data_IF_750270193976
#
_entry.id   IF_750270193976
#
_cell.length_a   1.000
_cell.length_b   1.000
_cell.length_c   1.000
_cell.angle_alpha   90.00
_cell.angle_beta   90.00
_cell.angle_gamma   90.00
#
_symmetry.space_group_name_H-M   'P 1'
#
loop_
_entity.id
_entity.type
_entity.pdbx_description
1 polymer ?
#
# COMPACT_ATOMS: atom_id res chain seq x y z
N UNK A 1 8.97 18.71 6.80
CA UNK A 1 9.25 17.16 7.33
C UNK A 1 10.08 17.16 6.47
N UNK A 2 10.44 17.19 5.11
CA UNK A 2 12.01 17.75 4.86
C UNK A 2 12.72 18.72 5.59
N UNK A 3 12.30 19.47 5.76
CA UNK A 3 13.70 20.74 6.02
C UNK A 3 14.25 19.66 7.98
N UNK A 4 13.32 18.92 8.77
CA UNK A 4 13.83 18.76 9.95
C UNK A 4 14.63 16.85 9.67
N UNK A 5 13.84 16.11 8.65
CA UNK A 5 13.98 14.83 8.60
C UNK A 5 14.63 14.50 7.67
N UNK A 6 14.77 15.43 6.26
CA UNK A 6 15.12 14.98 5.47
C UNK A 6 14.77 14.01 4.13
N UNK A 7 13.59 13.89 4.50
CA UNK A 7 12.76 12.90 4.02
C UNK A 7 12.11 13.46 2.95
N UNK A 8 11.98 13.04 1.80
CA UNK A 8 10.74 13.59 1.12
C UNK A 8 9.35 13.14 1.49
N UNK A 9 8.69 14.08 0.90
CA UNK A 9 6.77 14.13 1.28
C UNK A 9 6.79 12.46 -0.36
N UNK A 10 5.78 11.85 0.56
CA UNK A 10 5.36 10.71 -0.77
C UNK A 10 3.94 10.76 -0.71
N UNK A 11 3.30 11.12 -2.09
CA UNK A 11 1.99 11.29 -2.37
C UNK A 11 1.96 9.82 -2.81
N UNK A 12 0.49 9.38 -2.65
CA UNK A 12 -0.09 8.75 -3.19
C UNK A 12 -1.84 9.84 -3.92
N UNK A 13 -2.17 9.14 -4.85
CA UNK A 13 -2.63 9.49 -5.91
C UNK A 13 -3.96 8.87 -5.83
N UNK A 14 -5.03 8.49 -5.26
CA UNK A 14 -6.51 7.40 -5.93
C UNK A 14 -6.86 8.48 -6.89
N UNK A 15 -7.23 7.71 -8.25
CA UNK A 15 -7.48 7.96 -8.75
C UNK A 15 -9.44 7.38 -9.33
N UNK A 16 -10.17 8.29 -9.13
CA UNK A 16 -11.83 7.48 -8.81
C UNK A 16 -12.11 8.26 -10.98
N UNK A 17 -12.79 6.95 -11.27
CA UNK A 17 -13.50 7.38 -12.68
C UNK A 17 -15.26 8.06 -12.01
N UNK A 18 -15.29 9.04 -13.25
CA UNK A 18 -16.52 9.46 -12.86
C UNK A 18 -17.99 8.92 -12.75
N UNK A 19 -18.16 8.84 -11.41
CA UNK A 19 -19.36 8.42 -11.28
C UNK A 19 -21.13 8.57 -12.03
N UNK A 20 -21.21 9.71 -13.02
CA UNK A 20 -21.95 9.84 -14.28
C UNK A 20 -21.05 9.28 -14.96
N UNK A 21 -20.41 8.96 -15.38
CA UNK A 21 -20.11 8.49 -17.08
C UNK A 21 -19.86 6.99 -17.08
N UNK A 22 -20.56 6.34 -18.15
CA UNK A 22 -20.34 4.86 -18.53
C UNK A 22 -19.54 4.25 -17.68
N UNK A 23 -19.28 2.74 -17.28
CA UNK A 23 -18.43 1.94 -17.18
C UNK A 23 -17.85 1.58 -18.35
N UNK A 24 -17.89 1.72 -19.12
CA UNK A 24 -17.37 1.41 -20.72
C UNK A 24 -16.54 2.62 -21.13
N UNK A 25 -16.71 3.46 -20.62
CA UNK A 25 -16.00 4.89 -21.01
C UNK A 25 -14.52 4.76 -19.94
N UNK A 26 -15.39 4.75 -18.78
CA UNK A 26 -14.14 4.38 -17.37
C UNK A 26 -13.38 3.81 -18.10
N UNK A 27 -13.29 2.05 -18.18
CA UNK A 27 -12.56 1.27 -18.44
C UNK A 27 -11.90 1.97 -19.77
N UNK A 28 -12.19 2.59 -20.50
CA UNK A 28 -11.39 2.67 -21.91
C UNK A 28 -10.64 3.54 -21.49
N UNK A 29 -10.57 4.59 -20.62
CA UNK A 29 -9.44 5.40 -19.78
C UNK A 29 -8.24 4.59 -19.36
N UNK A 30 -8.90 3.40 -18.46
CA UNK A 30 -7.68 2.96 -18.01
C UNK A 30 -6.94 1.73 -18.81
N UNK A 31 -7.52 1.63 -19.78
CA UNK A 31 -7.57 0.26 -21.09
C UNK A 31 -7.71 0.78 -22.54
N UNK A 32 -7.10 1.66 -22.87
CA UNK A 32 -6.72 2.28 -24.35
C UNK A 32 -6.34 1.10 -25.28
N UNK A 33 -7.01 0.96 -26.46
CA UNK A 33 -6.81 -0.75 -27.24
C UNK A 33 -6.14 -0.22 -28.76
N UNK A 34 -6.24 1.32 -28.95
CA UNK A 34 -5.33 1.64 -29.78
C UNK A 34 -4.44 3.19 -29.42
N UNK A 35 -3.12 2.99 -30.29
CA UNK A 35 -2.14 3.91 -30.13
C UNK A 35 -2.42 5.52 -29.92
N UNK A 36 -3.04 5.79 -31.05
CA UNK A 36 -4.22 7.18 -30.96
C UNK A 36 -4.87 7.52 -29.40
N UNK A 37 -5.57 6.41 -29.22
CA UNK A 37 -6.70 6.27 -27.72
C UNK A 37 -4.94 6.67 -26.91
N UNK A 38 -4.38 5.90 -26.62
CA UNK A 38 -2.78 5.35 -25.80
C UNK A 38 -2.43 7.39 -25.30
N UNK A 39 -2.44 7.55 -26.62
CA UNK A 39 -1.52 8.60 -26.33
C UNK A 39 -2.30 9.53 -26.23
N UNK A 40 -3.34 10.02 -26.40
CA UNK A 40 -4.09 11.53 -26.27
C UNK A 40 -4.71 11.22 -24.55
N UNK A 41 -5.04 10.09 -24.09
CA UNK A 41 -4.98 10.01 -22.56
C UNK A 41 -3.80 10.00 -22.13
N UNK A 42 -2.71 9.67 -22.33
CA UNK A 42 -1.64 9.30 -21.86
C UNK A 42 -1.01 11.18 -21.53
N UNK A 43 -1.24 12.09 -22.48
CA UNK A 43 -1.13 13.68 -22.75
C UNK A 43 -2.03 14.01 -21.69
N UNK A 44 -3.29 13.66 -22.25
CA UNK A 44 -4.41 14.55 -21.28
C UNK A 44 -4.16 14.51 -19.43
N UNK A 45 -3.87 12.95 -18.85
CA UNK A 45 -3.37 12.83 -17.73
C UNK A 45 -2.29 13.37 -17.32
N UNK A 46 -1.17 13.76 -18.19
CA UNK A 46 -0.06 14.11 -17.53
C UNK A 46 -0.13 15.70 -18.02
N UNK A 47 -1.05 16.11 -18.15
CA UNK A 47 -1.19 17.71 -18.59
C UNK A 47 -1.77 18.24 -17.22
N UNK A 48 -3.06 17.33 -17.12
CA UNK A 48 -3.86 17.22 -15.56
C UNK A 48 -2.52 17.46 -14.40
N UNK A 49 -1.97 16.28 -14.43
CA UNK A 49 -0.91 15.84 -13.49
C UNK A 49 0.06 17.50 -13.17
N UNK A 50 0.96 17.64 -14.45
CA UNK A 50 1.60 19.07 -14.21
C UNK A 50 0.83 19.84 -13.43
N UNK A 51 -0.73 20.15 -13.86
CA UNK A 51 -1.59 21.63 -13.92
C UNK A 51 -1.93 21.40 -12.08
N UNK A 52 -2.04 20.14 -11.63
CA UNK A 52 -1.85 20.07 -10.25
C UNK A 52 -0.82 20.68 -9.04
N UNK A 53 0.49 20.92 -10.02
CA UNK A 53 1.50 20.80 -9.45
C UNK A 53 1.60 22.64 -9.67
N UNK A 54 1.03 23.38 -10.45
CA UNK A 54 1.46 24.44 -10.93
C UNK A 54 0.21 25.53 -10.50
N UNK A 55 -0.74 24.79 -9.98
CA UNK A 55 -1.98 25.33 -9.31
C UNK A 55 -2.25 24.91 -8.00
N UNK A 56 -1.52 23.70 -7.71
CA UNK A 56 -1.86 23.37 -6.29
C UNK A 56 -1.33 24.10 -5.36
N UNK A 57 -0.32 24.65 -5.23
CA UNK A 57 0.20 25.41 -3.86
C UNK A 57 -0.32 26.46 -4.01
N UNK A 58 -1.66 27.41 -4.63
CA UNK A 58 -2.15 28.45 -4.31
C UNK A 58 -3.70 28.14 -3.97
N UNK A 59 -3.88 26.81 -4.64
CA UNK A 59 -5.20 26.55 -4.30
C UNK A 59 -5.45 25.63 -2.36
N UNK A 60 -3.69 25.33 -2.10
CA UNK A 60 -3.57 25.24 -0.55
C UNK A 60 -3.55 26.21 0.16
N UNK A 61 -3.01 27.00 -0.58
CA UNK A 61 -3.16 28.42 0.44
C UNK A 61 -4.59 28.83 0.68
N UNK A 62 -5.05 29.57 -0.28
CA UNK A 62 -6.45 29.54 -0.15
C UNK A 62 -7.54 28.81 0.64
N UNK A 63 -7.26 27.35 0.54
CA UNK A 63 -8.00 26.43 1.71
C UNK A 63 -7.39 26.62 3.05
N UNK A 64 -6.08 27.03 3.12
CA UNK A 64 -5.91 26.90 4.64
C UNK A 64 -6.17 28.67 5.30
N UNK A 65 -6.39 29.43 4.30
CA UNK A 65 -7.31 30.63 4.97
C UNK A 65 -8.80 30.58 4.97
N UNK A 66 -9.07 29.67 4.01
CA UNK A 66 -10.78 28.85 4.59
C UNK A 66 -10.81 28.67 5.85
N UNK A 67 -9.64 28.07 6.60
CA UNK A 67 -10.31 27.59 7.74
C UNK A 67 -10.49 26.01 8.06
N UNK A 68 -11.05 25.23 6.99
CA UNK A 68 -12.21 24.11 6.79
C UNK A 68 -11.43 23.08 6.56
N UNK A 69 -10.25 22.62 7.01
CA UNK A 69 -9.61 21.08 6.40
C UNK A 69 -10.44 19.89 7.09
N UNK A 70 -11.61 19.74 6.30
CA UNK A 70 -12.31 18.30 6.42
C UNK A 70 -11.25 17.03 5.99
N UNK A 71 -10.97 16.27 7.11
CA UNK A 71 -9.84 14.86 6.64
C UNK A 71 -11.23 13.99 6.37
N UNK A 72 -10.99 13.70 4.91
CA UNK A 72 -11.94 12.71 4.21
C UNK A 72 -11.25 11.48 4.23
N UNK A 73 -10.40 11.19 4.53
CA UNK A 73 -10.16 9.86 4.78
C UNK A 73 -10.43 8.63 5.79
N UNK A 74 -11.09 9.28 6.65
CA UNK A 74 -11.61 8.50 7.71
C UNK A 74 -12.63 7.31 7.60
N UNK A 75 -13.33 7.95 6.75
CA UNK A 75 -14.52 7.77 6.48
C UNK A 75 -15.13 6.29 5.85
N UNK A 76 -14.46 6.40 4.60
CA UNK A 76 -14.60 5.48 3.42
C UNK A 76 -14.80 3.81 3.37
N UNK A 77 -14.03 3.42 3.96
CA UNK A 77 -13.72 2.12 4.63
C UNK A 77 -14.56 1.18 5.41
N UNK A 78 -16.01 2.24 6.12
CA UNK A 78 -16.89 1.45 6.63
C UNK A 78 -18.71 1.02 5.95
N UNK A 79 -18.78 1.61 4.71
CA UNK A 79 -19.83 1.76 3.63
C UNK A 79 -20.70 0.17 3.40
N UNK A 80 -20.48 -0.76 4.50
CA UNK A 80 -20.85 -2.32 4.01
C UNK A 80 -21.46 -2.90 5.04
N UNK A 81 -21.44 -2.57 6.02
CA UNK A 81 -22.30 -2.67 7.42
C UNK A 81 -23.35 -2.16 8.22
N UNK A 82 -24.29 -1.51 7.63
CA UNK A 82 -25.43 -0.89 8.07
C UNK A 82 -26.28 -2.17 9.15
N UNK A 83 -26.03 -1.46 10.80
CA UNK A 83 -26.35 -2.80 11.35
C UNK A 83 -26.82 -1.40 13.03
N UNK A 84 -27.06 -0.81 12.93
CA UNK A 84 -27.58 -0.86 14.71
C UNK A 84 -26.54 -0.46 15.89
N UNK A 85 -27.61 0.36 16.49
CA UNK A 85 -27.25 0.98 18.29
C UNK A 85 -26.01 1.89 18.63
N UNK A 86 -26.04 2.61 19.37
CA UNK A 86 -25.43 3.05 20.56
C UNK A 86 -24.25 2.58 20.83
N UNK A 87 -23.56 3.89 21.00
CA UNK A 87 -22.88 4.40 22.54
C UNK A 87 -21.44 4.08 22.68
N UNK A 88 -20.84 5.55 22.65
CA UNK A 88 -19.33 5.75 22.93
C UNK A 88 -18.11 5.04 22.96
N UNK A 89 -18.03 4.22 21.89
CA UNK A 89 -16.55 3.89 21.59
C UNK A 89 -15.51 3.67 20.56
N UNK A 90 -14.40 4.18 21.62
CA UNK A 90 -12.98 4.03 21.56
C UNK A 90 -12.53 4.01 19.88
N UNK A 91 -11.29 5.27 19.46
CA UNK A 91 -10.60 4.96 18.43
C UNK A 91 -9.67 4.06 18.74
N UNK A 92 -9.81 2.97 19.55
CA UNK A 92 -8.79 1.76 19.84
C UNK A 92 -8.23 0.93 19.02
N UNK A 93 -9.63 0.35 18.10
CA UNK A 93 -9.95 -0.97 17.80
C UNK A 93 -8.90 -1.03 16.32
N UNK A 94 -8.40 0.21 15.61
CA UNK A 94 -7.86 -0.12 14.46
C UNK A 94 -6.43 -0.43 14.69
N UNK A 95 -5.65 -0.04 15.77
CA UNK A 95 -4.22 -0.21 16.19
C UNK A 95 -3.94 -1.61 16.58
N UNK A 96 -4.74 -2.22 17.27
CA UNK A 96 -5.18 -3.19 18.00
C UNK A 96 -5.03 -4.33 17.30
N UNK A 97 -6.11 -4.15 16.27
CA UNK A 97 -6.43 -5.69 15.31
C UNK A 97 -4.95 -5.49 14.35
N UNK A 98 -4.21 -4.08 14.04
CA UNK A 98 -2.54 -4.07 12.97
C UNK A 98 -1.61 -5.01 13.91
N UNK A 99 -1.79 -4.49 15.85
CA UNK A 99 -0.97 -4.91 16.33
C UNK A 99 -0.75 -7.03 16.60
N UNK A 100 -2.41 -7.13 16.67
CA UNK A 100 -2.30 -8.78 16.48
C UNK A 100 -2.10 -9.38 15.20
N UNK A 101 -2.27 -8.84 14.14
CA UNK A 101 -1.68 -9.20 12.65
C UNK A 101 -0.23 -9.15 12.49
N UNK A 102 0.22 -8.00 13.16
CA UNK A 102 1.99 -8.43 13.75
C UNK A 102 2.85 -9.41 14.18
N UNK A 103 1.72 -9.45 15.33
CA UNK A 103 2.20 -10.66 16.22
C UNK A 103 1.99 -11.98 15.99
N UNK A 104 0.73 -12.50 14.91
CA UNK A 104 0.61 -13.55 14.13
C UNK A 104 1.84 -13.45 12.64
N UNK A 105 1.77 -12.53 12.01
CA UNK A 105 3.23 -12.48 11.17
C UNK A 105 4.46 -12.74 11.48
N UNK A 106 4.89 -12.17 12.78
CA UNK A 106 6.14 -12.32 13.83
C UNK A 106 6.22 -13.66 13.90
N UNK A 107 5.20 -14.56 14.69
CA UNK A 107 5.30 -15.80 14.71
C UNK A 107 5.67 -17.03 13.69
N UNK A 108 5.36 -16.55 12.40
CA UNK A 108 5.26 -17.35 11.65
C UNK A 108 6.93 -17.24 10.48
N UNK A 109 7.03 -16.18 10.73
CA UNK A 109 8.69 -15.63 10.34
C UNK A 109 9.55 -15.98 11.51
N UNK A 110 9.71 -16.23 13.20
CA UNK A 110 10.48 -17.07 13.51
C UNK A 110 10.20 -18.64 13.45
N UNK A 111 9.11 -19.13 13.24
CA UNK A 111 8.89 -20.69 13.07
C UNK A 111 9.53 -20.91 11.51
N UNK A 112 9.56 -20.08 10.29
CA UNK A 112 9.62 -20.48 9.26
C UNK A 112 11.52 -20.11 9.37
N UNK A 113 12.30 -19.25 10.28
CA UNK A 113 13.69 -19.02 10.41
C UNK A 113 14.10 -20.30 10.76
N UNK A 114 13.37 -21.20 11.66
CA UNK A 114 13.78 -21.98 12.43
C UNK A 114 14.03 -23.15 11.89
N UNK A 115 12.76 -23.31 10.93
CA UNK A 115 12.98 -24.64 10.23
C UNK A 115 14.04 -24.33 8.96
N UNK A 116 14.15 -23.31 8.45
CA UNK A 116 15.22 -22.37 7.67
C UNK A 116 16.39 -23.29 7.84
N UNK A 117 16.72 -22.66 9.08
CA UNK A 117 17.97 -22.85 10.13
C UNK A 117 18.28 -25.26 10.28
N UNK A 118 17.29 -25.46 10.62
CA UNK A 118 17.48 -26.98 10.88
C UNK A 118 17.60 -27.67 9.34
N UNK A 119 16.96 -27.06 8.48
CA UNK A 119 17.20 -27.88 7.10
C UNK A 119 18.78 -27.72 6.46
N UNK A 120 19.44 -26.07 7.00
CA UNK A 120 20.53 -25.69 6.43
C UNK A 120 21.67 -26.73 6.67
N UNK A 121 21.20 -26.77 8.54
CA UNK A 121 21.95 -27.04 9.67
C UNK A 121 21.73 -29.05 9.15
N UNK A 122 20.88 -29.41 8.90
CA UNK A 122 20.63 -30.49 8.24
C UNK A 122 21.53 -31.39 6.83
N UNK A 123 21.33 -30.37 6.45
CA UNK A 123 22.22 -30.44 4.90
C UNK A 123 23.60 -30.65 5.55
N UNK A 124 23.92 -29.54 6.09
CA UNK A 124 25.44 -29.11 6.02
C UNK A 124 26.22 -30.80 6.80
N UNK A 125 25.26 -31.26 7.85
CA UNK A 125 25.27 -32.34 8.98
C UNK A 125 25.57 -33.72 8.01
N UNK A 126 24.78 -33.74 7.13
CA UNK A 126 24.83 -34.61 5.98
C UNK A 126 25.81 -34.62 5.05
N UNK A 127 25.81 -33.67 4.29
CA UNK A 127 27.42 -33.57 3.68
C UNK A 127 28.43 -34.19 4.16
N UNK A 128 29.00 -33.71 5.33
CA UNK A 128 30.26 -33.85 6.26
C UNK A 128 30.11 -35.54 6.41
N UNK A 129 28.83 -35.98 6.83
CA UNK A 129 28.90 -37.74 7.27
C UNK A 129 29.52 -38.17 6.25
N UNK A 130 28.86 -37.95 4.78
CA UNK A 130 28.99 -38.34 3.46
C UNK A 130 30.97 -38.37 3.47
N UNK A 131 30.86 -37.12 3.38
CA UNK A 131 32.57 -37.13 3.21
C UNK A 131 33.44 -37.98 3.89
N UNK A 132 33.02 -38.34 5.80
CA UNK A 132 34.02 -38.89 6.59
C UNK A 132 33.93 -40.49 6.09
N UNK A 133 32.41 -40.86 5.82
CA UNK A 133 32.37 -42.23 5.04
C UNK A 133 33.30 -42.60 3.75
N UNK A 134 33.45 -41.46 3.25
CA UNK A 134 34.33 -41.51 1.98
C UNK A 134 35.94 -41.84 2.65
N UNK A 135 36.29 -40.91 3.37
CA UNK A 135 37.86 -41.27 3.38
C UNK A 135 38.01 -42.65 4.54
N UNK A 136 36.89 -43.38 4.93
CA UNK A 136 37.26 -44.42 6.16
C UNK A 136 37.42 -45.73 5.08
N UNK A 137 36.78 -45.77 3.68
CA UNK A 137 37.02 -46.77 2.87
C UNK A 137 38.14 -46.83 1.19
N UNK A 138 39.06 -45.36 1.78
CA UNK A 138 40.34 -45.80 1.08
C UNK A 138 41.53 -45.56 2.08
#
# INVERSE_FOLDING_TARGET
MYDVAKVPVSFTFEIYGDESASSKDCFKMFNPIDTTTFKRVLNDWSKAFIELFETGPDEIKKAQELGKWISIGGNVVDGSLVGENRGSRKTMDGLELGMQELRTYFRLFLLSSVLLMFMFCSRISKSKLIQTNSSILS
#
